data_IF_276460708781
#
_entry.id   IF_276460708781
#
_cell.length_a   1.000
_cell.length_b   1.000
_cell.length_c   1.000
_cell.angle_alpha   90.00
_cell.angle_beta   90.00
_cell.angle_gamma   90.00
#
_symmetry.space_group_name_H-M   'P 1'
#
loop_
_entity.id
_entity.type
_entity.pdbx_description
1 polymer ?
#
# COMPACT_ATOMS: atom_id res chain seq x y z
N UNK A 1 -48.37 -2.58 49.68
CA UNK A 1 -46.76 -2.87 48.52
C UNK A 1 -47.80 -3.89 47.91
N UNK A 2 -47.64 -3.36 46.57
CA UNK A 2 -48.05 -4.49 44.87
C UNK A 2 -46.44 -4.86 44.65
N UNK A 3 -46.30 -6.88 44.78
CA UNK A 3 -45.05 -7.08 44.57
C UNK A 3 -45.05 -7.44 42.87
N UNK A 4 -44.61 -6.46 42.35
CA UNK A 4 -44.19 -6.09 40.40
C UNK A 4 -43.66 -7.97 40.65
N UNK A 5 -44.24 -8.58 39.45
CA UNK A 5 -43.58 -9.77 38.86
C UNK A 5 -42.79 -9.62 38.17
N UNK A 6 -41.74 -10.35 38.21
CA UNK A 6 -40.80 -10.36 37.68
C UNK A 6 -41.04 -10.55 36.47
N UNK A 7 -39.93 -9.50 35.11
CA UNK A 7 -39.85 -9.56 33.62
C UNK A 7 -39.88 -10.74 33.03
N UNK A 8 -40.13 -11.65 32.80
CA UNK A 8 -40.02 -12.64 32.10
C UNK A 8 -39.30 -12.46 30.57
N UNK A 9 -38.28 -12.53 30.15
CA UNK A 9 -37.18 -12.15 29.22
C UNK A 9 -37.44 -13.55 28.31
N UNK A 10 -38.05 -13.21 26.91
CA UNK A 10 -38.02 -14.67 26.00
C UNK A 10 -36.65 -14.68 25.96
N UNK A 11 -36.35 -16.08 26.32
CA UNK A 11 -34.15 -16.64 25.71
C UNK A 11 -35.05 -16.49 24.18
N UNK A 12 -33.44 -15.28 23.65
CA UNK A 12 -33.59 -15.10 21.85
C UNK A 12 -33.57 -16.57 21.32
N UNK A 13 -34.02 -17.03 19.98
CA UNK A 13 -33.71 -17.98 19.63
C UNK A 13 -32.66 -18.36 18.87
N UNK A 14 -31.55 -18.95 19.09
CA UNK A 14 -30.41 -18.67 17.99
C UNK A 14 -30.93 -19.88 17.25
N UNK A 15 -30.53 -19.55 15.63
CA UNK A 15 -30.32 -20.79 14.01
C UNK A 15 -28.43 -20.24 14.18
N UNK A 16 -28.37 -21.50 13.55
CA UNK A 16 -26.62 -21.72 12.70
C UNK A 16 -27.28 -22.04 11.47
N UNK A 17 -26.19 -21.40 10.35
CA UNK A 17 -26.24 -22.41 9.34
C UNK A 17 -24.38 -22.04 8.89
N UNK A 18 -24.64 -22.89 8.31
CA UNK A 18 -23.22 -22.98 7.63
C UNK A 18 -23.17 -22.85 6.28
N UNK A 19 -22.23 -22.34 5.26
CA UNK A 19 -21.86 -21.42 4.19
C UNK A 19 -20.85 -21.74 3.71
N UNK A 20 -20.60 -22.39 2.03
CA UNK A 20 -19.63 -23.44 1.93
C UNK A 20 -18.51 -22.19 1.06
N UNK A 21 -17.52 -22.32 1.45
CA UNK A 21 -16.70 -21.02 0.68
C UNK A 21 -16.77 -20.71 -0.83
N UNK A 22 -17.30 -19.51 -1.13
CA UNK A 22 -17.51 -19.14 -2.02
C UNK A 22 -16.59 -19.25 -3.42
N UNK A 23 -16.77 -19.79 -4.29
CA UNK A 23 -15.74 -19.77 -5.70
C UNK A 23 -15.47 -18.91 -5.89
N UNK A 24 -14.32 -18.12 -6.50
CA UNK A 24 -13.91 -17.03 -6.98
C UNK A 24 -13.71 -16.84 -8.68
N UNK A 25 -13.89 -16.18 -9.13
CA UNK A 25 -13.68 -16.18 -10.87
C UNK A 25 -12.54 -15.02 -11.14
N UNK A 26 -12.15 -16.26 -12.22
CA UNK A 26 -10.63 -15.48 -12.63
C UNK A 26 -11.01 -15.54 -14.38
N UNK A 27 -10.00 -15.28 -15.15
CA UNK A 27 -9.83 -15.09 -16.47
C UNK A 27 -10.46 -16.00 -17.23
N UNK A 28 -11.20 -16.01 -18.23
CA UNK A 28 -12.32 -17.24 -19.11
C UNK A 28 -13.17 -17.56 -18.99
N UNK A 29 -13.65 -17.10 -17.50
CA UNK A 29 -14.57 -18.00 -16.72
C UNK A 29 -13.91 -19.30 -15.80
N UNK A 30 -12.35 -19.16 -15.74
CA UNK A 30 -12.08 -19.74 -14.58
C UNK A 30 -12.34 -19.74 -12.80
N UNK A 31 -12.17 -20.92 -12.21
CA UNK A 31 -13.13 -20.36 -11.25
C UNK A 31 -12.10 -21.26 -10.02
N UNK A 32 -12.17 -20.31 -9.35
CA UNK A 32 -11.14 -21.34 -7.94
C UNK A 32 -11.99 -20.98 -6.51
N UNK A 33 -11.40 -21.61 -5.32
CA UNK A 33 -11.54 -20.82 -4.10
C UNK A 33 -10.33 -20.35 -3.28
N UNK A 34 -9.40 -20.99 -3.73
CA UNK A 34 -7.98 -20.05 -3.45
C UNK A 34 -7.93 -19.10 -4.08
N UNK A 35 -7.33 -17.69 -3.89
CA UNK A 35 -6.66 -16.67 -5.18
C UNK A 35 -5.04 -16.84 -5.66
N UNK A 36 -4.55 -17.57 -4.81
CA UNK A 36 -3.08 -18.01 -5.44
C UNK A 36 -3.49 -18.35 -6.72
N UNK A 37 -3.80 -19.86 -6.30
CA UNK A 37 -3.99 -20.86 -7.24
C UNK A 37 -5.11 -20.36 -8.56
N UNK A 38 -6.07 -19.42 -8.30
CA UNK A 38 -6.59 -19.14 -9.77
C UNK A 38 -5.78 -17.79 -10.30
N UNK A 39 -4.97 -16.94 -10.03
CA UNK A 39 -4.23 -16.42 -10.11
C UNK A 39 -3.21 -17.08 -11.26
N UNK A 40 -2.66 -17.93 -10.17
CA UNK A 40 -1.48 -18.74 -11.18
C UNK A 40 -2.19 -19.79 -12.30
N UNK A 41 -3.82 -20.21 -12.07
CA UNK A 41 -3.74 -20.98 -13.15
C UNK A 41 -4.40 -19.97 -14.79
N UNK A 42 -5.44 -19.30 -13.88
CA UNK A 42 -6.10 -18.66 -14.97
C UNK A 42 -5.75 -17.24 -14.82
N UNK A 43 -5.07 -16.60 -14.41
CA UNK A 43 -4.77 -15.12 -14.61
C UNK A 43 -5.95 -14.30 -14.23
N UNK A 44 -5.85 -13.00 -13.27
CA UNK A 44 -6.75 -11.85 -13.23
C UNK A 44 -8.65 -11.88 -13.77
N UNK A 45 -9.63 -11.53 -13.16
CA UNK A 45 -10.42 -11.71 -13.68
C UNK A 45 -10.71 -10.42 -15.03
N UNK A 46 -9.65 -9.54 -14.95
CA UNK A 46 -9.94 -8.15 -15.84
C UNK A 46 -8.82 -9.22 -17.39
N UNK A 47 -8.04 -10.18 -17.08
CA UNK A 47 -7.25 -10.63 -18.27
C UNK A 47 -8.40 -11.11 -19.52
N UNK A 48 -7.56 -10.81 -20.39
CA UNK A 48 -8.75 -10.34 -22.04
C UNK A 48 -9.96 -9.59 -22.27
N UNK A 49 -9.78 -8.67 -21.67
CA UNK A 49 -10.56 -7.67 -21.32
C UNK A 49 -9.85 -6.47 -21.83
N UNK A 50 -10.75 -5.49 -22.02
CA UNK A 50 -10.32 -4.00 -22.29
C UNK A 50 -10.03 -2.84 -20.89
N UNK A 51 -10.01 -3.66 -19.94
CA UNK A 51 -9.82 -3.17 -18.48
C UNK A 51 -8.42 -4.20 -17.95
N UNK A 52 -7.66 -4.61 -18.64
CA UNK A 52 -6.70 -5.20 -18.16
C UNK A 52 -5.39 -4.53 -18.78
N UNK A 53 -4.70 -3.61 -17.94
CA UNK A 53 -3.08 -3.25 -18.48
C UNK A 53 -2.55 -3.97 -18.84
N UNK A 54 -1.78 -4.07 -19.92
CA UNK A 54 -0.51 -5.09 -20.26
C UNK A 54 0.93 -4.54 -19.50
N UNK A 55 1.19 -3.13 -18.93
CA UNK A 55 2.18 -2.61 -18.56
C UNK A 55 1.34 -1.37 -17.36
N UNK A 56 1.63 -1.32 -16.15
CA UNK A 56 1.46 -0.48 -15.13
C UNK A 56 3.10 0.57 -14.63
N UNK A 57 2.62 1.47 -14.62
CA UNK A 57 4.03 2.78 -14.80
C UNK A 57 3.53 2.73 -13.39
N UNK A 58 5.01 3.13 -12.67
CA UNK A 58 4.59 3.39 -11.16
C UNK A 58 5.81 4.61 -10.82
N UNK A 59 5.16 5.66 -10.33
CA UNK A 59 6.17 6.64 -9.81
C UNK A 59 5.97 6.68 -8.31
N UNK A 60 7.65 6.85 -7.56
CA UNK A 60 7.81 7.14 -6.13
C UNK A 60 8.02 8.69 -5.58
N UNK A 61 7.88 8.65 -4.10
CA UNK A 61 7.79 9.26 -3.29
C UNK A 61 9.01 9.11 -2.55
N UNK A 62 9.54 10.09 -1.95
CA UNK A 62 10.65 9.23 -0.60
C UNK A 62 11.97 10.25 -0.58
N UNK A 63 12.89 9.67 0.35
CA UNK A 63 14.27 9.29 -0.01
C UNK A 63 14.52 9.05 -1.25
N UNK A 64 16.12 9.55 -0.98
CA UNK A 64 16.37 8.49 -2.80
C UNK A 64 16.74 7.38 -2.04
N UNK A 65 17.51 6.97 -0.89
CA UNK A 65 17.66 5.49 -0.50
C UNK A 65 16.79 4.42 -0.52
N UNK A 66 15.14 5.63 0.09
CA UNK A 66 14.12 4.61 0.84
C UNK A 66 14.08 4.75 -0.85
N UNK A 67 13.43 5.61 -2.30
CA UNK A 67 13.09 5.14 -3.32
C UNK A 67 13.80 3.65 -3.87
N UNK A 68 15.03 3.89 -4.12
CA UNK A 68 15.84 2.83 -4.56
C UNK A 68 15.37 1.35 -3.85
N UNK A 69 15.31 1.30 -2.32
CA UNK A 69 15.22 0.27 -1.81
C UNK A 69 13.43 -0.27 -2.14
N UNK A 70 12.98 0.35 -2.27
CA UNK A 70 11.44 0.22 -2.71
C UNK A 70 11.54 -0.38 -4.00
N UNK A 71 11.98 0.25 -5.40
CA UNK A 71 12.43 0.06 -6.30
C UNK A 71 12.98 -1.67 -6.25
N UNK A 72 14.06 -1.86 -5.68
CA UNK A 72 13.93 -3.13 -5.71
C UNK A 72 13.34 -4.05 -5.32
N UNK A 73 12.25 -3.65 -3.84
CA UNK A 73 11.04 -4.47 -2.90
C UNK A 73 10.24 -4.78 -4.59
N UNK A 74 9.39 -3.97 -5.21
CA UNK A 74 8.90 -4.26 -6.29
C UNK A 74 8.98 -5.03 -7.41
N UNK A 75 10.75 -4.91 -7.89
CA UNK A 75 10.91 -6.22 -8.40
C UNK A 75 11.27 -7.07 -8.04
N UNK A 76 11.46 -7.29 -6.69
CA UNK A 76 11.66 -8.87 -6.42
C UNK A 76 9.70 -9.02 -6.20
N UNK A 77 9.10 -8.63 -5.89
CA UNK A 77 7.63 -8.79 -5.87
C UNK A 77 7.32 -9.29 -7.29
N UNK A 78 8.01 -8.62 -8.08
CA UNK A 78 7.12 -8.93 -9.61
C UNK A 78 7.73 -10.31 -9.90
N UNK A 79 8.93 -10.80 -9.73
CA UNK A 79 9.51 -12.27 -9.79
C UNK A 79 8.72 -13.11 -9.35
N UNK A 80 7.74 -12.80 -8.18
CA UNK A 80 7.01 -14.05 -7.26
C UNK A 80 7.50 -13.95 -6.00
N UNK A 81 6.96 -14.57 -5.26
CA UNK A 81 7.38 -15.00 -3.73
C UNK A 81 7.27 -16.56 -3.38
N UNK A 82 8.36 -17.38 -3.05
CA UNK A 82 8.33 -18.70 -2.99
C UNK A 82 7.79 -18.72 -1.34
N UNK A 83 6.52 -19.91 -1.25
CA UNK A 83 6.55 -20.53 0.14
C UNK A 83 7.37 -21.00 0.89
N UNK A 84 7.63 -20.73 2.04
CA UNK A 84 8.26 -21.71 2.73
C UNK A 84 7.77 -23.38 3.11
N UNK A 85 6.96 -23.12 2.79
CA UNK A 85 5.97 -24.68 3.85
C UNK A 85 6.23 -25.41 2.27
N UNK A 86 6.46 -24.93 0.79
CA UNK A 86 6.12 -25.94 -0.17
C UNK A 86 4.65 -26.13 -0.66
N UNK A 87 3.33 -24.66 -0.42
CA UNK A 87 2.14 -24.67 -0.38
C UNK A 87 2.08 -24.49 -1.97
N UNK A 88 1.99 -22.91 -1.79
CA UNK A 88 1.60 -22.12 -3.28
C UNK A 88 2.74 -21.09 -3.36
N UNK A 89 3.62 -20.40 -4.34
CA UNK A 89 4.24 -19.31 -4.31
C UNK A 89 2.98 -18.10 -4.44
N UNK A 90 3.63 -17.59 -4.59
CA UNK A 90 2.77 -16.19 -5.02
C UNK A 90 3.72 -15.97 -6.17
N UNK A 91 2.24 -15.70 -7.73
CA UNK A 91 2.93 -15.69 -8.68
C UNK A 91 3.43 -14.79 -8.98
N UNK A 92 3.38 -14.01 -8.50
CA UNK A 92 4.19 -12.40 -9.28
C UNK A 92 3.48 -11.32 -10.10
N UNK A 93 3.83 -10.69 -10.91
CA UNK A 93 3.40 -9.99 -12.21
C UNK A 93 4.51 -9.73 -12.70
N UNK A 94 4.14 -11.07 -14.13
CA UNK A 94 5.05 -10.52 -15.56
C UNK A 94 3.58 -11.05 -16.42
N UNK A 95 4.21 -10.72 -17.50
CA UNK A 95 3.55 -10.60 -18.70
C UNK A 95 2.83 -12.24 -19.03
N UNK A 96 4.08 -13.50 -18.85
CA UNK A 96 3.90 -14.66 -18.97
C UNK A 96 3.42 -15.28 -17.87
N UNK A 97 3.16 -14.83 -16.69
CA UNK A 97 2.71 -15.48 -15.11
C UNK A 97 1.88 -14.38 -14.18
N UNK A 98 1.48 -15.09 -13.41
CA UNK A 98 0.89 -14.77 -12.35
C UNK A 98 -0.32 -13.04 -12.43
N UNK A 99 0.08 -12.35 -12.47
CA UNK A 99 -1.21 -11.19 -13.12
C UNK A 99 -0.81 -10.61 -14.36
N UNK A 100 0.13 -11.00 -15.41
CA UNK A 100 0.19 -11.20 -16.65
C UNK A 100 0.09 -9.80 -17.40
N UNK A 101 1.10 -9.02 -16.38
CA UNK A 101 1.23 -7.30 -16.43
C UNK A 101 2.85 -7.20 -15.94
N UNK A 102 3.67 -6.41 -16.89
CA UNK A 102 4.97 -5.79 -16.57
C UNK A 102 4.61 -4.54 -15.76
N UNK A 103 5.45 -4.71 -14.53
CA UNK A 103 5.97 -3.33 -13.95
C UNK A 103 6.84 -2.42 -14.44
N UNK A 104 6.60 -1.36 -15.00
CA UNK A 104 7.58 -0.16 -15.58
C UNK A 104 8.19 0.85 -14.00
N UNK A 105 8.73 0.72 -14.03
CA UNK A 105 9.67 1.34 -13.22
C UNK A 105 10.77 2.55 -13.75
N UNK A 106 10.40 3.64 -14.12
CA UNK A 106 10.86 4.47 -15.13
C UNK A 106 11.60 5.51 -14.04
N UNK A 107 13.14 5.84 -14.45
CA UNK A 107 14.01 6.41 -13.96
C UNK A 107 13.40 7.98 -14.27
N UNK A 108 12.26 8.26 -14.53
CA UNK A 108 11.65 9.65 -14.76
C UNK A 108 10.34 9.95 -13.59
N UNK A 109 10.28 8.72 -13.20
CA UNK A 109 9.22 8.54 -12.24
C UNK A 109 9.44 8.12 -11.04
N UNK A 110 10.24 9.25 -10.75
CA UNK A 110 10.67 9.57 -8.88
C UNK A 110 10.58 11.01 -8.27
N UNK A 111 10.54 11.68 -7.29
CA UNK A 111 10.65 12.50 -6.68
C UNK A 111 11.06 12.73 -5.60
N UNK A 112 12.34 12.51 -5.32
CA UNK A 112 13.30 12.73 -3.96
C UNK A 112 12.54 13.61 -2.98
N UNK A 113 12.52 13.67 -1.78
CA UNK A 113 12.37 14.61 -0.56
C UNK A 113 13.91 14.65 -0.01
N UNK A 114 14.13 15.95 -0.38
CA UNK A 114 15.67 16.11 0.30
C UNK A 114 15.94 16.01 1.98
N UNK A 115 17.28 16.05 1.94
CA UNK A 115 17.57 16.24 3.51
C UNK A 115 17.15 17.91 3.78
N UNK A 116 17.32 18.12 2.68
CA UNK A 116 17.35 19.82 3.20
C UNK A 116 15.53 20.33 3.73
N UNK A 117 14.78 19.46 3.20
CA UNK A 117 12.98 19.39 3.26
C UNK A 117 12.85 18.97 4.29
N UNK A 118 13.32 18.16 4.61
CA UNK A 118 13.09 17.06 5.91
C UNK A 118 13.88 18.12 7.16
N UNK A 119 14.22 18.60 7.30
CA UNK A 119 14.86 19.30 8.65
C UNK A 119 14.40 20.60 8.47
N UNK A 120 13.85 20.71 7.23
CA UNK A 120 13.40 22.44 7.18
C UNK A 120 11.68 22.08 7.83
N UNK A 121 11.24 21.12 7.88
CA UNK A 121 9.92 20.58 8.45
C UNK A 121 10.04 19.80 9.81
N UNK A 122 11.08 19.50 10.27
CA UNK A 122 11.62 19.40 11.32
C UNK A 122 11.92 20.38 12.64
N UNK A 123 12.52 21.45 12.52
CA UNK A 123 12.65 22.75 13.00
C UNK A 123 11.63 23.21 13.19
N UNK A 124 10.12 23.01 12.36
CA UNK A 124 8.91 23.52 12.96
C UNK A 124 8.63 24.14 14.54
N UNK A 125 8.62 24.37 15.00
CA UNK A 125 7.98 24.68 16.50
C UNK A 125 6.70 24.02 16.48
N UNK A 126 5.37 24.51 15.84
CA UNK A 126 4.21 24.11 16.73
C UNK A 126 4.07 23.45 15.41
N UNK A 127 3.13 22.35 16.07
CA UNK A 127 2.48 20.95 15.78
C UNK A 127 1.72 21.33 14.43
N UNK A 128 0.85 22.06 14.51
CA UNK A 128 0.42 22.38 13.54
C UNK A 128 1.06 23.04 12.12
N UNK A 129 1.87 23.82 12.21
CA UNK A 129 2.42 24.24 11.24
C UNK A 129 3.40 23.50 10.59
N UNK A 130 4.45 22.39 11.64
CA UNK A 130 4.44 21.62 10.42
C UNK A 130 4.21 20.23 10.34
N UNK A 131 2.83 19.83 10.82
CA UNK A 131 1.95 19.14 9.85
C UNK A 131 1.59 19.31 8.67
N UNK A 132 0.70 20.92 8.21
CA UNK A 132 0.92 21.74 7.09
C UNK A 132 2.03 21.91 6.48
N UNK A 133 3.00 22.21 6.94
CA UNK A 133 3.99 22.31 5.69
C UNK A 133 4.40 20.72 5.62
N UNK A 134 4.95 19.35 6.07
CA UNK A 134 4.65 18.41 5.61
C UNK A 134 3.85 18.15 4.62
N UNK A 135 2.45 18.18 4.67
CA UNK A 135 1.33 17.86 3.92
C UNK A 135 1.87 18.64 2.49
N UNK A 136 2.14 20.38 2.61
CA UNK A 136 1.99 21.31 1.28
C UNK A 136 3.23 20.70 0.52
N UNK A 137 4.79 20.49 1.34
CA UNK A 137 5.87 19.70 0.62
C UNK A 137 5.45 18.43 -0.15
N UNK A 138 4.26 17.78 0.29
CA UNK A 138 4.30 16.25 -0.02
C UNK A 138 3.28 16.60 -1.36
N UNK A 139 2.50 17.81 -1.38
CA UNK A 139 1.51 18.17 -2.60
C UNK A 139 2.41 18.66 -3.53
N UNK A 140 3.40 19.25 -3.32
CA UNK A 140 4.41 19.67 -4.26
C UNK A 140 4.96 18.65 -4.66
N UNK A 141 5.36 17.43 -4.08
CA UNK A 141 6.01 16.18 -4.93
C UNK A 141 5.44 15.78 -5.76
N UNK A 142 3.71 15.65 -5.29
CA UNK A 142 2.65 15.13 -6.32
C UNK A 142 2.36 15.52 -7.74
N UNK A 143 3.02 17.42 -7.38
CA UNK A 143 2.61 18.09 -8.53
C UNK A 143 3.29 18.02 -9.61
N UNK A 144 4.38 17.80 -8.75
CA UNK A 144 5.49 17.73 -10.16
C UNK A 144 6.10 16.12 -10.46
N UNK A 145 5.72 15.10 -9.88
CA UNK A 145 5.46 13.93 -10.45
C UNK A 145 4.87 13.55 -11.75
N UNK A 146 3.23 14.23 -11.42
CA UNK A 146 2.16 13.83 -12.23
C UNK A 146 2.36 14.90 -13.33
N UNK A 147 2.78 15.82 -13.48
CA UNK A 147 3.34 17.01 -14.63
C UNK A 147 4.61 16.48 -15.26
N UNK A 148 5.40 15.36 -15.32
CA UNK A 148 6.66 15.11 -16.10
C UNK A 148 5.81 13.91 -17.44
N UNK A 149 5.03 14.54 -17.78
CA UNK A 149 4.54 14.07 -19.12
C UNK A 149 4.70 12.37 -19.50
N UNK A 150 5.29 11.77 -18.62
CA UNK A 150 5.44 10.15 -18.43
C UNK A 150 4.26 9.55 -18.00
N UNK A 151 3.98 7.91 -18.84
CA UNK A 151 2.57 6.85 -18.08
C UNK A 151 2.81 6.93 -16.79
N UNK A 152 2.23 7.31 -16.39
CA UNK A 152 1.81 7.56 -14.73
C UNK A 152 0.72 6.77 -14.30
N UNK A 153 0.54 5.24 -13.32
CA UNK A 153 -0.47 4.19 -13.10
C UNK A 153 -0.66 4.47 -11.79
N UNK A 154 0.35 4.66 -11.13
CA UNK A 154 0.59 4.58 -9.61
C UNK A 154 1.30 5.01 -8.76
N UNK A 155 1.03 6.16 -7.78
CA UNK A 155 2.26 6.27 -6.41
C UNK A 155 2.65 5.73 -5.83
N UNK A 156 3.98 4.97 -5.18
CA UNK A 156 4.24 4.88 -3.93
C UNK A 156 5.02 6.03 -3.59
N UNK A 157 4.17 6.41 -2.72
CA UNK A 157 4.78 7.18 -0.97
C UNK A 157 5.96 6.33 -0.05
N UNK A 158 6.69 5.85 -0.39
CA UNK A 158 7.74 5.77 0.81
C UNK A 158 8.36 6.97 1.71
N UNK A 159 7.73 7.24 2.87
CA UNK A 159 7.89 8.00 4.28
C UNK A 159 9.03 7.87 5.02
N UNK A 160 9.86 8.97 4.65
CA UNK A 160 10.98 8.94 5.83
C UNK A 160 10.62 8.77 7.47
N UNK A 161 11.56 7.77 7.91
CA UNK A 161 11.03 7.56 9.08
C UNK A 161 10.71 8.85 10.60
N UNK A 162 11.77 9.83 9.84
CA UNK A 162 11.72 11.06 11.25
C UNK A 162 10.21 11.81 11.18
N UNK A 163 9.59 11.97 9.42
CA UNK A 163 8.52 12.51 9.05
C UNK A 163 7.70 12.05 9.23
N UNK A 164 7.65 11.05 9.73
CA UNK A 164 6.15 9.50 10.10
C UNK A 164 6.17 10.15 11.88
N UNK A 165 7.46 10.03 12.46
CA UNK A 165 7.60 9.93 13.75
C UNK A 165 7.10 11.43 14.28
N UNK A 166 7.70 12.51 13.80
CA UNK A 166 7.28 13.87 13.84
C UNK A 166 5.87 14.54 13.45
N UNK A 167 5.23 13.95 12.32
CA UNK A 167 4.24 14.72 11.76
C UNK A 167 3.55 13.46 11.18
N UNK A 168 3.37 12.64 11.43
CA UNK A 168 2.35 11.20 11.44
C UNK A 168 1.10 11.79 11.90
N UNK A 169 1.12 12.33 13.23
CA UNK A 169 -0.07 12.79 13.79
C UNK A 169 0.21 14.40 14.28
N UNK A 170 -0.99 14.63 14.11
CA UNK A 170 -0.79 16.38 14.31
C UNK A 170 -2.07 16.38 15.53
N UNK A 171 -2.54 16.88 16.76
CA UNK A 171 -2.85 17.20 17.93
C UNK A 171 -2.85 18.42 18.51
N UNK A 172 -3.75 19.66 17.94
CA UNK A 172 -3.69 21.04 18.37
C UNK A 172 -4.91 21.71 18.82
N UNK A 173 -5.01 22.36 19.23
CA UNK A 173 -6.30 23.53 19.63
C UNK A 173 -6.75 24.83 18.64
N UNK A 174 -7.46 24.98 18.11
CA UNK A 174 -7.82 25.97 17.35
C UNK A 174 -9.10 26.64 17.81
N UNK A 175 -9.56 27.99 18.22
CA UNK A 175 -10.23 28.40 19.29
C UNK A 175 -11.49 27.64 20.20
N UNK A 176 -10.58 26.55 21.02
CA UNK A 176 -10.56 25.90 22.01
C UNK A 176 -11.15 24.37 21.66
N UNK A 177 -11.65 24.39 20.26
CA UNK A 177 -11.51 22.83 19.66
C UNK A 177 -10.15 21.94 19.52
N UNK A 178 -10.46 21.14 19.95
CA UNK A 178 -9.31 19.76 19.73
C UNK A 178 -9.47 19.57 18.13
N UNK A 179 -8.43 19.75 17.85
CA UNK A 179 -8.55 19.06 15.86
C UNK A 179 -7.03 18.21 16.40
N UNK A 180 -7.23 17.05 15.43
CA UNK A 180 -6.36 15.97 15.47
C UNK A 180 -6.75 15.51 13.99
N UNK A 181 -5.23 15.32 13.19
CA UNK A 181 -4.84 15.53 11.99
C UNK A 181 -3.84 13.93 11.76
N UNK A 182 -4.04 13.18 10.72
CA UNK A 182 -3.29 12.16 10.75
C UNK A 182 -2.75 12.53 9.14
N UNK A 183 -1.46 12.04 8.89
CA UNK A 183 -0.61 12.01 7.90
C UNK A 183 -1.05 11.15 6.76
N UNK A 184 -1.57 9.95 6.78
CA UNK A 184 -1.96 9.00 5.94
C UNK A 184 -3.32 9.60 5.25
N UNK A 185 -4.25 9.98 6.12
CA UNK A 185 -5.55 10.74 5.72
C UNK A 185 -5.15 11.68 4.43
N UNK A 186 -4.33 12.84 5.36
CA UNK A 186 -3.69 14.10 4.54
C UNK A 186 -3.63 13.46 3.34
N UNK A 187 -2.56 13.38 2.85
CA UNK A 187 -1.73 12.62 2.34
C UNK A 187 -2.82 12.04 1.21
N UNK A 188 -3.24 10.71 1.58
CA UNK A 188 -4.76 10.19 0.48
C UNK A 188 -5.76 11.05 0.00
N UNK A 189 -5.90 12.16 0.73
CA UNK A 189 -7.39 13.42 0.63
C UNK A 189 -6.54 13.96 -0.33
N UNK A 190 -5.35 14.71 -0.10
CA UNK A 190 -4.71 15.32 -1.39
C UNK A 190 -4.34 14.73 -2.07
N UNK A 191 -4.03 13.61 -2.88
CA UNK A 191 -3.32 12.98 -3.60
C UNK A 191 -4.62 12.59 -4.63
N UNK A 192 -5.87 12.23 -4.14
CA UNK A 192 -7.33 12.26 -4.76
C UNK A 192 -7.13 13.72 -5.80
N UNK A 193 -6.49 14.71 -5.69
CA UNK A 193 -6.82 15.71 -6.39
C UNK A 193 -5.75 14.97 -7.90
N UNK A 194 -5.06 14.74 -8.33
CA UNK A 194 -4.42 14.28 -9.40
C UNK A 194 -4.51 12.84 -9.76
N UNK A 195 -6.19 12.41 -9.41
CA UNK A 195 -6.75 11.04 -9.53
C UNK A 195 -5.82 9.87 -10.31
N UNK A 196 -4.84 9.84 -9.19
CA UNK A 196 -3.66 8.67 -9.35
C UNK A 196 -4.04 8.13 -8.26
N UNK A 197 -4.07 6.37 -8.33
CA UNK A 197 -4.24 5.65 -7.31
C UNK A 197 -2.83 6.03 -6.48
N UNK A 198 -2.62 5.80 -4.89
CA UNK A 198 -1.64 5.52 -4.63
C UNK A 198 -1.42 4.82 -3.45
N UNK A 199 -0.50 3.98 -2.98
CA UNK A 199 0.43 3.12 -1.92
C UNK A 199 1.10 3.91 -0.84
N UNK A 200 1.35 3.59 0.34
CA UNK A 200 1.92 4.41 1.39
C UNK A 200 2.67 2.78 1.27
N UNK A 201 4.15 2.80 1.34
CA UNK A 201 5.19 1.79 1.58
C UNK A 201 6.26 2.37 3.17
N UNK A 202 6.19 1.52 4.28
CA UNK A 202 6.94 1.95 5.14
C UNK A 202 8.65 1.20 5.30
N UNK A 203 9.07 2.15 5.42
CA UNK A 203 10.72 1.67 4.93
C UNK A 203 11.08 -0.09 6.46
N UNK A 204 9.87 0.04 7.32
CA UNK A 204 9.97 -1.27 8.19
C UNK A 204 9.81 -2.67 7.28
N UNK A 205 8.85 -2.08 6.39
CA UNK A 205 8.40 -3.23 5.39
C UNK A 205 9.44 -3.75 4.22
N UNK A 206 10.40 -2.65 4.03
CA UNK A 206 10.95 -2.82 3.05
C UNK A 206 12.58 -3.86 3.42
N UNK A 207 12.47 -3.84 5.16
CA UNK A 207 13.50 -4.87 5.40
C UNK A 207 12.79 -6.39 5.62
N UNK A 208 11.92 -6.77 4.41
CA UNK A 208 11.40 -8.06 4.19
C UNK A 208 12.01 -8.61 3.31
N UNK A 209 12.66 -7.88 2.60
CA UNK A 209 14.01 -8.41 1.35
C UNK A 209 14.76 -9.13 2.32
N UNK A 210 14.71 -10.39 2.33
CA UNK A 210 15.65 -11.84 2.26
C UNK A 210 17.20 -11.84 3.33
N UNK A 211 16.19 -11.47 4.29
CA UNK A 211 17.52 -12.45 5.96
C UNK A 211 17.84 -13.50 6.43
N UNK A 212 17.20 -14.42 5.07
CA UNK A 212 16.99 -16.24 5.09
C UNK A 212 17.37 -16.46 3.34
N UNK A 213 18.30 -15.60 3.33
CA UNK A 213 19.31 -16.61 2.39
C UNK A 213 20.48 -17.28 3.76
N UNK A 214 20.10 -18.55 3.49
CA UNK A 214 20.28 -19.64 4.09
C UNK A 214 21.95 -20.01 3.46
N UNK A 215 22.81 -19.92 4.88
CA UNK A 215 24.32 -20.54 4.49
C UNK A 215 23.69 -21.48 4.71
N UNK A 216 23.91 -22.95 3.46
CA UNK A 216 24.33 -23.95 3.73
C UNK A 216 25.38 -24.33 3.14
N UNK A 217 26.59 -24.42 3.24
CA UNK A 217 28.07 -25.09 3.35
C UNK A 217 27.68 -25.79 1.96
N UNK A 218 28.58 -25.57 1.12
CA UNK A 218 29.44 -26.51 0.68
C UNK A 218 30.29 -26.96 0.88
N UNK A 219 30.68 -28.24 1.60
CA UNK A 219 31.62 -28.91 2.09
C UNK A 219 31.65 -29.96 1.01
N UNK A 220 32.33 -29.71 -0.28
CA UNK A 220 33.00 -31.11 -0.70
C UNK A 220 34.44 -30.80 -0.33
#
# INVERSE_FOLDING_TARGET
MKKIKPLELKIPQISTQFFDEPKLLFAKGGVHTNPQLGITLYGPRSLYTSRHKQEVHIGFIGTEEAIEKARNFYMNLAEGIPDDNNQIDFPGCKIDRGFRCELRIDDNLFESITRKEILDILDVRRQEERFNSCVELLKRKLELLTQRGYPLDYIVFVPPHSLIKKCGVADYKVNKVNVHRDLRRAFKAVAMRFHKPTQILQETTLKISRSKIIWVESNE
#
